data_IF_164319614826
#
_entry.id   IF_164319614826
#
_cell.length_a   1.000
_cell.length_b   1.000
_cell.length_c   1.000
_cell.angle_alpha   90.00
_cell.angle_beta   90.00
_cell.angle_gamma   90.00
#
_symmetry.space_group_name_H-M   'P 1'
#
loop_
_entity.id
_entity.type
_entity.pdbx_description
1 polymer ?
#
# COMPACT_ATOMS: atom_id res chain seq x y z
N UNK A 1 -20.40 -18.56 1.04
CA UNK A 1 -20.75 -17.87 2.12
C UNK A 1 -19.71 -16.82 2.39
N UNK A 2 -20.49 -15.14 2.76
CA UNK A 2 -20.01 -14.34 1.69
C UNK A 2 -18.74 -13.88 1.30
N UNK A 3 -18.01 -13.59 0.13
CA UNK A 3 -16.90 -13.20 -0.21
C UNK A 3 -16.38 -11.80 0.99
N UNK A 4 -17.38 -11.28 1.47
CA UNK A 4 -16.84 -9.84 2.20
C UNK A 4 -17.98 -10.36 3.38
N UNK A 5 -17.51 -10.40 4.50
CA UNK A 5 -19.11 -9.88 5.47
C UNK A 5 -19.56 -8.67 6.27
N UNK A 6 -18.43 -7.88 6.17
CA UNK A 6 -18.72 -6.29 6.69
C UNK A 6 -19.17 -5.38 6.19
N UNK A 7 -20.33 -5.15 5.89
CA UNK A 7 -21.23 -4.21 5.38
C UNK A 7 -20.43 -3.01 5.27
N UNK A 8 -21.28 -2.47 4.04
CA UNK A 8 -20.79 -1.56 2.47
C UNK A 8 -20.46 0.05 3.39
N UNK A 9 -19.33 0.28 3.08
CA UNK A 9 -19.02 1.88 3.61
C UNK A 9 -20.10 2.69 2.33
N UNK A 10 -20.60 3.69 3.15
CA UNK A 10 -21.28 4.46 1.96
C UNK A 10 -20.79 5.72 1.71
N UNK A 11 -19.92 5.94 0.81
CA UNK A 11 -19.45 7.07 0.45
C UNK A 11 -19.83 8.42 0.98
N UNK A 12 -19.20 8.87 2.02
CA UNK A 12 -19.72 10.29 3.20
C UNK A 12 -20.11 9.77 4.06
N UNK A 13 -20.69 8.53 5.02
CA UNK A 13 -20.70 8.30 5.98
C UNK A 13 -19.53 7.64 6.80
N UNK A 14 -18.85 8.17 7.89
CA UNK A 14 -17.17 7.73 8.62
C UNK A 14 -18.08 6.60 9.00
N UNK A 15 -17.66 4.77 8.76
CA UNK A 15 -17.70 3.75 9.47
C UNK A 15 -17.09 4.28 10.00
N UNK A 16 -18.03 3.83 10.89
CA UNK A 16 -17.03 3.76 12.61
C UNK A 16 -16.81 2.28 13.05
N UNK A 17 -15.54 1.56 12.46
CA UNK A 17 -15.14 0.14 12.85
C UNK A 17 -14.57 0.22 14.74
N UNK A 18 -15.97 -0.32 15.59
CA UNK A 18 -15.74 -0.42 17.05
C UNK A 18 -15.06 -2.26 17.07
N UNK A 19 -13.44 -2.09 18.07
CA UNK A 19 -12.71 -3.82 18.28
C UNK A 19 -13.41 -4.00 18.98
N UNK A 20 -13.88 -5.87 18.70
CA UNK A 20 -14.77 -6.13 19.15
C UNK A 20 -14.42 -6.60 21.05
N UNK A 21 -15.50 -6.55 21.89
CA UNK A 21 -16.12 -6.50 23.07
C UNK A 21 -14.92 -5.26 23.70
N UNK A 22 -15.03 -4.25 23.08
CA UNK A 22 -14.12 -2.96 23.61
C UNK A 22 -15.15 -1.40 23.32
N UNK A 23 -14.41 -0.40 23.86
CA UNK A 23 -15.62 0.76 22.93
C UNK A 23 -14.43 1.38 22.32
N UNK A 24 -12.85 0.72 21.81
CA UNK A 24 -12.05 1.56 20.89
C UNK A 24 -12.70 1.56 19.62
N UNK A 25 -12.20 2.81 18.98
CA UNK A 25 -12.67 2.75 17.51
C UNK A 25 -11.57 2.72 16.71
N UNK A 26 -11.29 1.84 15.80
CA UNK A 26 -10.35 1.58 14.93
C UNK A 26 -9.33 2.90 14.08
N UNK A 27 -10.40 3.76 13.50
CA UNK A 27 -9.89 5.07 13.16
C UNK A 27 -9.26 6.26 14.10
N UNK A 28 -10.06 5.61 15.41
CA UNK A 28 -9.10 6.86 16.62
C UNK A 28 -7.73 6.01 16.82
N UNK A 29 -7.27 5.08 16.66
CA UNK A 29 -6.01 4.42 16.80
C UNK A 29 -5.03 5.13 15.69
N UNK A 30 -3.62 5.36 16.27
CA UNK A 30 -2.59 5.69 15.34
C UNK A 30 -1.78 4.76 14.14
N UNK A 31 -1.88 5.06 13.22
CA UNK A 31 -1.83 3.92 11.86
C UNK A 31 -0.39 4.67 11.61
N UNK A 32 0.10 3.98 10.67
CA UNK A 32 0.92 3.93 9.48
C UNK A 32 0.94 2.96 8.43
N UNK A 33 0.85 3.95 7.28
CA UNK A 33 0.47 3.60 6.08
C UNK A 33 1.79 3.16 4.85
N UNK A 34 2.45 2.02 4.66
CA UNK A 34 3.50 1.79 4.23
C UNK A 34 3.15 1.35 2.64
N UNK A 35 2.08 0.91 2.41
CA UNK A 35 1.85 0.35 0.74
C UNK A 35 0.36 1.42 0.34
N UNK A 36 0.35 2.26 -0.03
CA UNK A 36 -0.88 3.19 -0.92
C UNK A 36 -0.29 3.99 -1.94
N UNK A 37 -1.20 3.85 -2.73
CA UNK A 37 -0.64 4.36 -4.63
C UNK A 37 -1.71 5.41 -4.17
N UNK A 38 -0.92 6.22 -4.34
CA UNK A 38 -1.40 8.33 -4.89
C UNK A 38 -2.66 7.82 -6.13
N UNK A 39 -2.51 7.26 -7.23
CA UNK A 39 -3.34 7.32 -8.05
C UNK A 39 -4.16 5.93 -8.25
N UNK A 40 -3.98 5.31 -6.89
CA UNK A 40 -5.06 3.91 -6.41
C UNK A 40 -6.04 4.62 -5.44
N UNK A 41 -5.83 5.68 -4.93
CA UNK A 41 -6.59 6.41 -3.71
C UNK A 41 -7.38 8.19 -3.92
N UNK A 42 -7.60 8.04 -5.55
CA UNK A 42 -8.02 9.55 -5.99
C UNK A 42 -9.37 9.55 -5.77
N UNK A 43 -10.40 10.36 -4.70
CA UNK A 43 -12.07 10.73 -5.02
C UNK A 43 -12.58 10.52 -5.37
N UNK A 44 -13.69 9.43 -6.24
CA UNK A 44 -14.23 9.46 -6.92
C UNK A 44 -15.01 10.43 -7.38
N UNK A 45 -15.23 11.82 -6.32
CA UNK A 45 -16.32 13.26 -6.69
C UNK A 45 -14.95 13.71 -7.38
N UNK A 46 -13.53 13.67 -6.64
CA UNK A 46 -12.17 14.51 -7.70
C UNK A 46 -12.36 13.83 -8.95
N UNK A 47 -12.09 12.61 -9.31
CA UNK A 47 -12.14 12.15 -10.82
C UNK A 47 -13.66 13.07 -11.57
N UNK A 48 -14.57 12.58 -11.14
CA UNK A 48 -15.84 13.25 -12.17
C UNK A 48 -15.40 14.44 -12.27
N UNK A 49 -15.05 15.85 -10.88
CA UNK A 49 -15.22 17.15 -11.10
C UNK A 49 -13.89 17.35 -12.07
N UNK A 50 -12.98 16.86 -12.13
CA UNK A 50 -11.22 16.79 -13.35
C UNK A 50 -11.93 16.48 -14.20
N UNK A 51 -13.00 15.27 -15.14
CA UNK A 51 -13.12 14.56 -15.76
C UNK A 51 -14.00 16.36 -16.28
N UNK A 52 -15.11 16.66 -15.50
CA UNK A 52 -15.39 17.39 -16.46
C UNK A 52 -14.83 18.47 -16.94
N UNK A 53 -13.86 18.86 -16.26
CA UNK A 53 -13.43 20.31 -16.36
C UNK A 53 -12.15 19.94 -17.73
N UNK A 54 -11.78 18.91 -17.78
CA UNK A 54 -10.65 18.71 -18.76
C UNK A 54 -11.88 17.71 -20.09
N UNK A 55 -13.19 17.34 -20.01
CA UNK A 55 -13.66 17.01 -21.38
C UNK A 55 -13.42 15.49 -21.71
N UNK A 56 -13.32 15.16 -20.22
CA UNK A 56 -12.95 13.33 -20.02
C UNK A 56 -14.41 12.26 -20.44
N UNK A 57 -14.25 11.77 -20.90
CA UNK A 57 -15.53 10.82 -20.67
C UNK A 57 -15.41 9.73 -19.49
N UNK A 58 -16.01 9.29 -18.84
CA UNK A 58 -15.94 8.11 -17.93
C UNK A 58 -17.36 7.42 -17.71
N UNK A 59 -17.14 6.35 -17.14
CA UNK A 59 -18.03 5.13 -17.20
C UNK A 59 -19.19 5.41 -16.48
N UNK A 60 -18.68 6.13 -15.54
CA UNK A 60 -19.86 7.25 -14.72
C UNK A 60 -20.03 8.25 -14.27
N UNK A 61 -21.25 9.37 -14.35
CA UNK A 61 -21.43 10.14 -14.46
C UNK A 61 -21.11 11.25 -12.86
N UNK A 62 -21.18 10.34 -11.94
CA UNK A 62 -21.70 10.48 -10.67
C UNK A 62 -20.51 9.89 -9.47
N UNK A 63 -19.90 10.27 -8.65
CA UNK A 63 -18.93 9.76 -7.59
C UNK A 63 -19.39 8.45 -7.36
N UNK A 64 -20.64 7.92 -6.55
CA UNK A 64 -21.14 6.60 -6.42
C UNK A 64 -21.44 5.52 -7.46
N UNK A 65 -21.68 5.74 -8.18
CA UNK A 65 -21.55 4.86 -9.21
C UNK A 65 -20.27 4.50 -10.18
N UNK A 66 -19.30 5.59 -10.26
CA UNK A 66 -17.98 5.63 -10.38
C UNK A 66 -17.06 5.01 -9.46
N UNK A 67 -17.61 4.89 -8.17
CA UNK A 67 -16.99 4.12 -6.99
C UNK A 67 -17.24 2.55 -7.13
N UNK A 68 -18.29 2.44 -7.53
CA UNK A 68 -19.19 1.25 -7.59
C UNK A 68 -18.45 0.19 -8.81
N UNK A 69 -18.14 0.99 -9.69
CA UNK A 69 -17.73 0.75 -11.44
C UNK A 69 -16.07 0.11 -11.34
N UNK A 70 -15.32 1.27 -10.71
CA UNK A 70 -14.25 0.87 -9.81
C UNK A 70 -14.11 -0.46 -9.11
N UNK A 71 -14.94 -1.01 -8.07
CA UNK A 71 -14.94 -1.64 -6.84
C UNK A 71 -15.44 -3.29 -8.08
N UNK A 72 -16.30 -2.86 -8.51
CA UNK A 72 -16.78 -4.25 -9.41
C UNK A 72 -15.57 -4.74 -10.36
N UNK A 73 -14.98 -3.83 -10.87
CA UNK A 73 -13.85 -4.34 -11.84
C UNK A 73 -12.73 -5.01 -10.76
N UNK A 74 -12.43 -4.24 -9.89
CA UNK A 74 -11.11 -5.09 -8.23
C UNK A 74 -11.67 -6.26 -8.08
N UNK A 75 -12.94 -6.80 -8.11
CA UNK A 75 -13.08 -7.58 -7.96
C UNK A 75 -13.57 -9.04 -8.65
N UNK A 76 -12.68 -9.09 -9.51
CA UNK A 76 -12.63 -9.62 -11.03
C UNK A 76 -11.50 -11.17 -10.50
N UNK A 77 -10.86 -11.03 -9.31
CA UNK A 77 -10.03 -12.16 -9.77
C UNK A 77 -8.92 -12.14 -10.42
N UNK A 78 -8.59 -10.65 -10.74
CA UNK A 78 -7.46 -10.80 -12.01
C UNK A 78 -6.66 -9.87 -11.88
N UNK A 79 -5.47 -9.44 -11.62
CA UNK A 79 -4.84 -8.08 -11.57
C UNK A 79 -4.72 -7.28 -13.21
N UNK A 80 -4.90 -8.25 -13.95
CA UNK A 80 -5.13 -7.76 -15.22
C UNK A 80 -6.29 -6.47 -15.58
N UNK A 81 -7.87 -7.05 -14.74
CA UNK A 81 -8.73 -6.62 -14.91
C UNK A 81 -8.66 -5.29 -13.84
N UNK A 82 -7.94 -5.96 -12.75
CA UNK A 82 -7.88 -4.94 -11.55
C UNK A 82 -7.09 -3.22 -12.60
N UNK A 83 -5.73 -3.60 -12.93
CA UNK A 83 -4.81 -2.59 -13.47
C UNK A 83 -5.72 -1.81 -14.81
N UNK A 84 -6.88 -1.74 -15.55
CA UNK A 84 -7.14 -1.65 -16.49
C UNK A 84 -8.04 -0.52 -16.33
N UNK A 85 -8.63 -0.15 -14.76
CA UNK A 85 -9.20 1.07 -14.18
C UNK A 85 -8.33 2.07 -13.95
N UNK A 86 -7.22 2.07 -13.94
CA UNK A 86 -6.44 3.24 -13.51
C UNK A 86 -6.01 3.99 -14.43
N UNK A 87 -6.54 3.27 -16.25
CA UNK A 87 -6.41 4.53 -17.31
C UNK A 87 -7.63 5.74 -16.60
N UNK A 88 -8.85 5.65 -15.72
CA UNK A 88 -9.45 6.62 -15.62
C UNK A 88 -8.52 7.40 -14.82
N UNK A 89 -8.23 6.93 -13.94
CA UNK A 89 -7.59 7.38 -12.62
C UNK A 89 -6.24 8.50 -12.90
N UNK A 90 -5.48 8.17 -14.41
CA UNK A 90 -4.17 8.27 -14.39
C UNK A 90 -4.60 9.45 -15.84
N UNK A 91 -5.79 9.38 -16.51
CA UNK A 91 -6.84 10.65 -17.19
C UNK A 91 -6.56 12.00 -16.77
N UNK A 92 -7.08 11.64 -15.53
CA UNK A 92 -7.12 13.23 -14.40
C UNK A 92 -5.98 13.55 -13.78
N UNK A 93 -5.11 12.60 -13.85
CA UNK A 93 -3.59 13.14 -13.08
C UNK A 93 -2.42 13.41 -14.06
N UNK A 94 -2.51 14.17 -15.28
CA UNK A 94 -1.66 14.79 -16.52
C UNK A 94 -1.60 15.81 -16.25
N UNK A 95 -1.87 16.85 -15.11
CA UNK A 95 -1.07 17.87 -15.02
C UNK A 95 -1.10 18.52 -13.57
N UNK A 96 0.28 19.45 -13.53
CA UNK A 96 0.48 19.69 -12.08
C UNK A 96 -0.46 20.01 -11.06
N UNK A 97 -1.45 21.04 -11.33
CA UNK A 97 -2.12 21.31 -10.93
C UNK A 97 -3.30 20.38 -10.03
N UNK A 98 -3.48 19.13 -11.36
CA UNK A 98 -4.32 17.95 -10.97
C UNK A 98 -3.43 17.12 -9.23
N UNK A 99 -2.03 16.97 -9.84
CA UNK A 99 -1.52 16.14 -9.19
C UNK A 99 -1.38 16.79 -7.91
N UNK A 100 -1.10 18.08 -7.64
CA UNK A 100 -0.97 18.83 -6.66
C UNK A 100 -2.35 18.64 -5.62
N UNK A 101 -3.60 18.87 -6.59
CA UNK A 101 -4.89 18.41 -5.55
C UNK A 101 -4.87 17.43 -4.98
N UNK A 102 -5.24 16.19 -5.60
CA UNK A 102 -4.87 14.95 -5.46
C UNK A 102 -3.98 14.22 -4.54
N UNK A 103 -2.84 15.04 -4.42
CA UNK A 103 -1.96 14.42 -3.14
C UNK A 103 -2.15 15.39 -2.13
N UNK A 104 -3.02 16.42 -1.88
CA UNK A 104 -3.59 17.19 -0.92
C UNK A 104 -4.68 16.43 -0.50
N UNK A 105 -5.57 15.88 -0.87
CA UNK A 105 -6.83 15.40 -0.86
C UNK A 105 -6.47 14.03 -0.13
N UNK A 106 -5.62 13.33 -0.56
CA UNK A 106 -4.87 11.61 -0.20
C UNK A 106 -4.57 12.02 0.89
N UNK A 107 -3.54 13.25 1.80
CA UNK A 107 -3.03 13.03 2.82
C UNK A 107 -4.07 13.25 3.85
N UNK A 108 -5.28 14.26 3.35
CA UNK A 108 -6.43 14.40 4.04
C UNK A 108 -7.27 13.34 4.72
N UNK A 109 -7.74 12.47 3.41
CA UNK A 109 -7.67 10.97 3.78
C UNK A 109 -7.26 10.05 4.91
N UNK A 110 -5.84 10.36 3.87
CA UNK A 110 -5.06 9.61 5.65
C UNK A 110 -5.26 9.54 6.96
N UNK A 111 -4.98 11.13 6.84
CA UNK A 111 -5.41 11.70 8.86
C UNK A 111 -6.76 11.70 8.88
N UNK A 112 -7.59 11.74 8.06
CA UNK A 112 -9.05 11.24 8.69
C UNK A 112 -9.41 10.15 9.02
N UNK A 113 -8.42 9.31 8.34
CA UNK A 113 -8.57 7.42 8.71
C UNK A 113 -7.69 7.31 10.29
N UNK A 114 -7.03 8.51 10.71
CA UNK A 114 -6.05 8.23 11.49
C UNK A 114 -4.49 7.72 11.78
N UNK A 115 -4.08 7.77 9.95
CA UNK A 115 -2.67 7.65 9.72
C UNK A 115 -2.30 8.84 10.77
N UNK A 116 -0.67 8.67 11.25
CA UNK A 116 0.11 9.65 11.48
C UNK A 116 1.21 9.80 10.73
N UNK A 117 1.77 8.52 10.14
CA UNK A 117 2.78 8.52 9.24
C UNK A 117 2.48 7.53 7.85
N UNK A 118 2.72 8.02 6.51
CA UNK A 118 2.84 7.47 5.59
C UNK A 118 3.84 7.28 4.92
N UNK A 119 3.73 6.28 3.92
CA UNK A 119 4.74 6.30 2.69
C UNK A 119 4.17 5.88 1.64
N UNK A 120 3.74 7.09 1.09
CA UNK A 120 2.65 7.09 -0.70
C UNK A 120 3.83 6.89 -1.46
N UNK A 121 2.90 6.02 -2.52
CA UNK A 121 3.85 5.57 -3.73
C UNK A 121 3.06 5.63 -5.20
N UNK A 122 3.49 6.02 -5.99
CA UNK A 122 3.06 6.24 -7.39
C UNK A 122 4.41 6.02 -8.81
N UNK A 123 3.98 6.05 -9.95
CA UNK A 123 5.23 6.70 -10.60
C UNK A 123 4.83 7.32 -11.51
N UNK A 124 5.87 8.63 -11.89
CA UNK A 124 5.74 9.81 -12.15
C UNK A 124 5.67 9.75 -13.52
N UNK A 125 6.22 8.32 -14.37
CA UNK A 125 6.57 8.24 -15.87
C UNK A 125 4.89 8.25 -16.15
N UNK A 126 3.75 7.82 -15.31
CA UNK A 126 2.59 7.77 -15.93
C UNK A 126 1.97 9.02 -16.19
N UNK A 127 2.61 10.21 -15.58
CA UNK A 127 1.83 11.86 -15.91
C UNK A 127 2.21 12.45 -16.90
N UNK A 128 3.18 11.94 -17.70
CA UNK A 128 3.54 12.92 -18.76
C UNK A 128 2.95 13.23 -20.39
N UNK A 129 1.20 12.28 -20.14
CA UNK A 129 1.03 12.95 -21.58
C UNK A 129 0.52 13.61 -22.08
N UNK A 130 0.50 14.81 -20.71
CA UNK A 130 0.27 16.33 -21.67
C UNK A 130 1.71 17.42 -21.74
N UNK A 131 2.67 16.40 -21.67
CA UNK A 131 3.74 17.29 -21.66
C UNK A 131 4.21 18.10 -20.26
N UNK A 132 4.05 17.00 -18.74
CA UNK A 132 4.86 17.49 -17.77
C UNK A 132 6.00 16.69 -17.67
N UNK A 133 7.02 17.14 -16.95
CA UNK A 133 8.10 16.11 -17.51
C UNK A 133 8.20 15.23 -15.59
N UNK A 134 8.64 13.76 -15.61
CA UNK A 134 9.15 13.33 -14.49
C UNK A 134 9.16 13.64 -13.03
N UNK A 135 10.44 15.28 -13.78
CA UNK A 135 10.60 16.06 -12.17
C UNK A 135 9.78 16.78 -11.75
N UNK A 136 9.01 17.60 -13.03
CA UNK A 136 8.10 18.27 -12.64
C UNK A 136 6.79 17.50 -11.94
N UNK A 137 6.34 16.12 -11.86
CA UNK A 137 5.29 15.64 -11.64
C UNK A 137 5.91 15.28 -9.98
N UNK A 138 6.83 14.89 -9.78
CA UNK A 138 7.54 14.97 -8.34
C UNK A 138 6.90 16.27 -7.56
N UNK A 139 7.94 17.28 -7.87
CA UNK A 139 7.14 18.77 -7.50
C UNK A 139 6.11 18.84 -7.19
N UNK A 140 5.10 18.65 -8.32
CA UNK A 140 3.70 18.85 -8.22
C UNK A 140 2.90 18.19 -6.85
N UNK A 141 3.35 16.47 -6.69
CA UNK A 141 2.95 15.87 -6.03
C UNK A 141 3.47 16.27 -4.59
N UNK A 142 4.87 16.77 -4.03
CA UNK A 142 5.34 17.31 -3.05
C UNK A 142 4.38 18.21 -2.73
N UNK A 143 4.80 19.41 -3.38
CA UNK A 143 3.37 20.41 -2.99
C UNK A 143 2.11 19.93 -2.56
N UNK A 144 1.82 19.30 -3.23
CA UNK A 144 0.06 18.62 -2.97
C UNK A 144 0.21 18.16 -1.73
N UNK A 145 1.65 17.37 -1.28
CA UNK A 145 1.68 16.52 0.37
C UNK A 145 1.33 17.79 0.83
N UNK A 146 2.43 18.56 1.14
CA UNK A 146 2.62 19.73 1.99
C UNK A 146 1.39 20.43 2.19
N UNK A 147 0.25 20.76 1.35
CA UNK A 147 -0.55 21.63 1.13
C UNK A 147 -1.25 20.64 2.27
N UNK A 148 -1.81 19.38 2.12
CA UNK A 148 -2.23 18.06 2.95
C UNK A 148 -2.21 18.46 4.16
N UNK A 149 -0.75 18.64 4.56
CA UNK A 149 -0.18 18.22 5.73
C UNK A 149 -1.21 19.50 6.47
N UNK A 150 -0.50 20.74 5.59
CA UNK A 150 -0.68 22.22 6.44
C UNK A 150 -2.64 21.68 6.81
N UNK A 151 -3.11 21.83 5.44
CA UNK A 151 -4.73 21.60 6.10
C UNK A 151 -5.34 20.83 7.54
N UNK A 152 -4.56 19.32 7.31
CA UNK A 152 -4.90 18.26 8.55
C UNK A 152 -4.22 19.22 9.57
N UNK A 153 -2.96 20.07 9.79
CA UNK A 153 -2.65 20.72 10.76
C UNK A 153 -3.98 22.07 11.56
N UNK A 154 -4.47 22.39 10.52
CA UNK A 154 -5.43 23.28 11.09
C UNK A 154 -6.75 22.49 11.85
N UNK A 155 -7.01 21.39 11.50
CA UNK A 155 -8.24 20.43 12.52
C UNK A 155 -7.35 19.96 13.92
N UNK A 156 -6.04 20.43 14.28
CA UNK A 156 -5.80 20.03 15.26
C UNK A 156 -4.87 18.84 15.53
N UNK A 157 -4.88 18.15 14.02
CA UNK A 157 -4.17 16.37 13.57
C UNK A 157 -2.89 17.28 13.22
N UNK A 158 -2.03 15.62 12.98
CA UNK A 158 -0.55 16.17 12.69
C UNK A 158 0.04 14.63 11.95
N UNK A 159 0.26 14.65 10.60
CA UNK A 159 0.41 13.96 9.83
C UNK A 159 1.94 14.08 9.22
N UNK A 160 2.49 13.18 8.89
CA UNK A 160 3.99 13.11 8.16
C UNK A 160 3.87 11.99 6.99
N UNK A 161 3.84 12.33 5.66
CA UNK A 161 4.04 12.18 4.18
C UNK A 161 5.43 11.56 3.62
N UNK A 162 5.87 10.81 3.20
CA UNK A 162 7.10 10.64 2.38
C UNK A 162 6.80 9.72 0.82
N UNK A 163 7.28 10.14 -0.13
CA UNK A 163 7.21 9.62 -1.32
C UNK A 163 8.17 8.46 -2.07
N UNK A 164 7.00 7.64 -2.38
CA UNK A 164 7.96 6.27 -2.86
C UNK A 164 7.79 6.00 -4.79
N UNK A 165 9.28 6.77 -5.37
CA UNK A 165 8.70 6.78 -6.58
C UNK A 165 8.65 5.23 -7.23
N UNK A 166 7.90 4.84 -7.98
CA UNK A 166 7.38 3.47 -8.59
C UNK A 166 8.14 3.86 -9.77
N UNK A 167 9.30 2.47 -10.41
CA UNK A 167 9.38 2.76 -11.70
C UNK A 167 8.05 1.36 -11.94
N UNK A 168 7.79 1.81 -13.42
CA UNK A 168 6.73 0.53 -14.33
C UNK A 168 7.62 -0.34 -14.40
N UNK A 169 7.70 -1.72 -14.21
CA UNK A 169 8.12 -3.45 -14.76
C UNK A 169 8.43 -3.24 -15.90
N UNK A 170 7.33 -3.13 -16.92
CA UNK A 170 7.21 -3.12 -18.21
C UNK A 170 7.74 -2.30 -19.23
N UNK A 171 8.36 -1.43 -18.69
CA UNK A 171 8.45 -0.16 -18.83
C UNK A 171 10.10 0.10 -18.85
N UNK A 172 10.56 0.33 -19.80
CA UNK A 172 12.45 0.47 -19.98
C UNK A 172 12.95 1.82 -19.08
N UNK A 173 12.84 2.12 -18.28
CA UNK A 173 12.29 3.60 -17.72
C UNK A 173 13.00 3.49 -15.92
N UNK A 174 13.33 2.64 -15.58
CA UNK A 174 13.68 1.96 -13.89
C UNK A 174 15.45 3.09 -13.47
N UNK A 175 16.12 3.47 -14.50
CA UNK A 175 17.17 3.97 -14.25
C UNK A 175 16.92 5.44 -13.49
N UNK A 176 15.97 6.12 -14.84
CA UNK A 176 15.64 7.35 -14.58
C UNK A 176 14.26 7.80 -13.07
N UNK A 177 13.90 6.76 -13.03
CA UNK A 177 13.00 7.15 -11.78
C UNK A 177 13.94 7.00 -10.79
N UNK A 178 14.80 5.70 -10.61
CA UNK A 178 15.96 6.08 -9.16
C UNK A 178 16.62 6.82 -9.51
N UNK A 179 17.14 7.69 -10.52
CA UNK A 179 18.03 9.03 -10.65
C UNK A 179 17.49 10.03 -9.91
N UNK A 180 15.71 9.76 -10.02
CA UNK A 180 14.70 11.14 -9.49
C UNK A 180 14.69 10.92 -8.09
N UNK A 181 14.83 9.36 -7.62
CA UNK A 181 14.28 9.61 -5.71
C UNK A 181 15.70 9.96 -5.54
N UNK A 182 16.71 9.42 -5.66
CA UNK A 182 18.32 10.09 -4.98
C UNK A 182 18.05 12.12 -5.17
N UNK A 183 17.37 12.29 -6.09
CA UNK A 183 17.29 13.52 -6.37
C UNK A 183 16.44 14.44 -5.42
N UNK A 184 15.43 13.68 -5.25
CA UNK A 184 14.76 14.50 -4.25
C UNK A 184 14.37 13.69 -2.97
N UNK A 185 15.42 13.36 -2.59
CA UNK A 185 15.33 12.23 -1.02
C UNK A 185 15.91 13.86 0.12
N UNK A 186 16.17 14.81 -0.19
CA UNK A 186 16.30 16.00 0.71
C UNK A 186 14.40 17.00 0.59
N UNK A 187 13.78 16.39 -0.34
CA UNK A 187 12.91 17.05 -0.57
C UNK A 187 12.01 16.13 -0.92
N UNK A 188 11.56 15.13 0.19
CA UNK A 188 9.80 14.74 0.40
C UNK A 188 10.21 12.90 0.27
N UNK A 189 10.70 12.59 -0.73
CA UNK A 189 11.07 11.10 -1.30
C UNK A 189 12.02 9.96 -0.23
N UNK A 190 11.25 9.24 -0.20
CA UNK A 190 11.82 8.83 0.95
C UNK A 190 12.54 7.04 0.40
N UNK A 191 11.64 7.04 -0.88
CA UNK A 191 12.33 5.74 -1.00
C UNK A 191 11.92 5.13 -2.88
N UNK A 192 12.47 4.36 -3.10
CA UNK A 192 11.97 3.44 -4.43
C UNK A 192 11.13 2.36 -4.03
N UNK A 193 10.29 1.86 -5.42
CA UNK A 193 9.76 0.77 -5.54
C UNK A 193 9.75 0.49 -7.25
N UNK A 194 9.38 -0.70 -7.14
CA UNK A 194 8.58 -1.15 -8.85
C UNK A 194 7.28 -1.71 -8.68
N UNK A 195 6.15 -1.66 -9.61
CA UNK A 195 5.18 -1.75 -9.55
C UNK A 195 4.59 -2.11 -10.89
N UNK A 196 3.23 -2.67 -11.21
CA UNK A 196 2.92 -3.08 -12.54
C UNK A 196 2.93 -5.04 -12.43
N UNK A 197 2.73 -5.39 -13.65
CA UNK A 197 2.59 -6.71 -13.93
C UNK A 197 4.31 -7.23 -13.63
N UNK A 198 3.73 -8.25 -12.30
CA UNK A 198 4.61 -9.00 -11.67
C UNK A 198 5.47 -10.37 -12.57
N UNK A 199 4.11 -11.33 -13.36
CA UNK A 199 4.66 -12.34 -14.17
C UNK A 199 5.53 -11.90 -15.48
N UNK A 200 6.48 -12.46 -15.09
CA UNK A 200 7.25 -12.36 -16.97
C UNK A 200 8.06 -11.15 -16.72
N UNK A 201 8.14 -10.18 -16.02
CA UNK A 201 8.84 -9.12 -15.64
C UNK A 201 9.66 -8.50 -14.10
N UNK A 202 10.72 -9.95 -14.35
CA UNK A 202 11.38 -10.17 -13.01
C UNK A 202 12.43 -8.75 -12.81
N UNK A 203 12.67 -8.66 -11.51
CA UNK A 203 13.17 -7.35 -11.01
C UNK A 203 14.48 -7.10 -11.44
N UNK A 204 15.17 -8.42 -11.69
CA UNK A 204 16.69 -8.40 -12.79
C UNK A 204 16.64 -7.54 -13.97
N UNK A 205 15.44 -7.07 -14.42
CA UNK A 205 15.28 -6.17 -15.93
C UNK A 205 15.91 -4.71 -15.34
N UNK A 206 15.59 -4.55 -14.19
CA UNK A 206 16.19 -3.18 -13.47
C UNK A 206 17.46 -3.51 -12.74
N UNK A 207 18.48 -3.61 -13.03
CA UNK A 207 19.64 -3.79 -12.28
C UNK A 207 20.36 -2.56 -12.28
N UNK A 208 20.29 -1.95 -13.60
CA UNK A 208 20.97 -0.41 -13.60
C UNK A 208 20.22 0.30 -12.53
N UNK A 209 19.50 0.10 -12.24
CA UNK A 209 18.19 1.14 -11.49
C UNK A 209 18.47 1.31 -10.13
N UNK A 210 18.49 -0.45 -9.65
CA UNK A 210 19.65 -1.20 -8.28
C UNK A 210 20.91 -1.02 -8.25
N UNK A 211 21.61 -0.77 -9.00
CA UNK A 211 23.11 -0.80 -8.65
C UNK A 211 23.08 1.29 -8.13
N UNK A 212 22.54 1.91 -9.21
CA UNK A 212 22.29 3.12 -9.16
C UNK A 212 21.80 3.33 -7.25
N UNK A 213 20.55 2.68 -6.86
CA UNK A 213 20.37 2.76 -5.99
C UNK A 213 21.13 2.55 -4.88
N UNK A 214 22.14 1.53 -4.51
CA UNK A 214 23.10 0.88 -3.91
C UNK A 214 24.20 2.09 -3.78
N UNK A 215 24.68 2.65 -4.60
CA UNK A 215 25.51 3.21 -5.05
C UNK A 215 25.33 4.79 -3.84
N UNK A 216 23.99 5.35 -4.12
CA UNK A 216 23.15 6.23 -3.04
C UNK A 216 22.77 6.26 -1.43
N UNK A 217 22.64 4.77 -1.33
CA UNK A 217 21.97 4.51 0.00
C UNK A 217 20.60 4.80 -0.12
N UNK A 218 19.97 4.65 -1.23
CA UNK A 218 18.28 4.73 -1.21
C UNK A 218 17.65 3.60 -0.93
N UNK A 219 16.91 3.60 -0.03
CA UNK A 219 16.27 2.96 0.64
C UNK A 219 14.73 2.63 -0.66
N UNK A 220 14.62 0.61 -0.84
CA UNK A 220 13.74 0.41 -1.80
C UNK A 220 12.93 -0.82 -1.18
N UNK A 221 11.10 -0.50 -1.22
CA UNK A 221 10.63 -1.66 -1.13
C UNK A 221 10.07 -1.85 -2.63
N UNK A 222 9.80 -3.81 -2.69
CA UNK A 222 9.64 -4.34 -4.38
C UNK A 222 8.14 -4.91 -4.23
N UNK A 223 7.50 -4.35 -5.03
CA UNK A 223 6.51 -5.95 -5.08
C UNK A 223 6.91 -6.54 -4.98
N UNK A 224 6.20 -8.12 -4.64
CA UNK A 224 6.67 -9.28 -5.13
C UNK A 224 5.58 -10.41 -4.26
N UNK A 225 5.36 -11.22 -5.21
CA UNK A 225 4.66 -12.58 -4.47
C UNK A 225 3.41 -12.23 -4.36
N UNK A 226 2.37 -11.34 -5.45
CA UNK A 226 1.65 -10.83 -5.38
C UNK A 226 0.54 -11.89 -6.53
N UNK A 227 1.38 -10.87 -7.99
CA UNK A 227 0.97 -12.43 -9.11
C UNK A 227 2.10 -12.99 -9.92
N UNK A 228 2.95 -13.03 -9.12
CA UNK A 228 3.88 -14.62 -9.48
C UNK A 228 4.18 -15.00 -7.96
N UNK A 229 4.88 -16.21 -8.03
CA UNK A 229 5.47 -17.01 -6.85
C UNK A 229 6.94 -16.37 -6.51
N UNK A 230 7.14 -17.49 -5.05
CA UNK A 230 8.75 -17.41 -4.93
C UNK A 230 9.69 -17.26 -5.37
N UNK A 231 9.61 -17.78 -6.66
CA UNK A 231 10.56 -16.53 -7.81
C UNK A 231 10.76 -15.62 -7.74
N UNK A 232 9.41 -14.56 -7.55
CA UNK A 232 9.49 -13.46 -7.92
C UNK A 232 9.88 -12.54 -6.80
N UNK A 233 9.71 -13.25 -5.60
CA UNK A 233 10.22 -12.83 -4.17
C UNK A 233 11.72 -12.74 -3.99
N UNK A 234 11.87 -14.33 -4.37
CA UNK A 234 13.74 -14.33 -4.17
C UNK A 234 14.53 -13.12 -5.05
N UNK A 235 14.23 -13.27 -6.58
CA UNK A 235 14.20 -12.04 -7.49
C UNK A 235 14.40 -10.54 -6.66
N UNK A 236 13.43 -10.40 -6.20
CA UNK A 236 13.21 -9.15 -5.25
C UNK A 236 14.24 -8.93 -3.79
N UNK A 237 14.57 -10.05 -3.67
CA UNK A 237 15.36 -9.88 -2.61
C UNK A 237 17.09 -10.01 -2.77
N UNK A 238 17.37 -10.53 -4.05
CA UNK A 238 18.58 -10.83 -4.40
C UNK A 238 19.09 -9.88 -5.31
N UNK A 239 18.24 -9.91 -6.85
CA UNK A 239 18.89 -8.52 -7.55
C UNK A 239 17.67 -7.23 -7.47
N UNK A 240 16.95 -7.32 -6.67
CA UNK A 240 16.16 -6.02 -5.96
C UNK A 240 16.57 -5.96 -5.05
N UNK A 241 17.58 -6.34 -4.29
CA UNK A 241 17.74 -5.45 -2.80
C UNK A 241 16.79 -4.88 -2.12
N UNK A 242 15.39 -5.52 -2.06
CA UNK A 242 14.28 -5.24 -1.02
C UNK A 242 14.59 -5.21 0.24
N UNK A 243 14.47 -4.20 0.91
CA UNK A 243 14.18 -4.13 2.70
C UNK A 243 12.96 -4.31 2.98
N UNK A 244 11.89 -4.20 2.00
CA UNK A 244 10.64 -4.38 2.26
C UNK A 244 10.31 -4.95 1.10
N UNK A 245 8.99 -6.08 1.24
CA UNK A 245 8.43 -6.74 -0.18
C UNK A 245 6.50 -6.07 -0.40
N UNK A 246 6.78 -5.52 -1.10
CA UNK A 246 5.16 -5.28 -1.25
C UNK A 246 4.49 -6.59 -1.54
N UNK A 247 3.21 -6.29 -0.47
CA UNK A 247 2.43 -7.85 -0.82
C UNK A 247 3.56 -9.20 -0.24
N UNK A 248 4.56 -9.98 -0.57
CA UNK A 248 5.23 -10.79 -0.21
C UNK A 248 3.98 -11.72 0.04
N UNK A 249 2.93 -11.92 0.10
CA UNK A 249 1.62 -12.87 0.47
C UNK A 249 1.96 -14.41 0.09
N UNK A 250 2.28 -14.78 -1.57
CA UNK A 250 2.86 -15.92 -1.75
C UNK A 250 3.81 -16.08 -1.10
N UNK A 251 4.82 -15.48 -0.34
CA UNK A 251 5.50 -16.55 1.02
C UNK A 251 5.27 -17.65 1.61
N UNK A 252 3.79 -17.43 1.86
CA UNK A 252 3.36 -18.91 2.49
C UNK A 252 3.32 -20.02 1.73
N UNK A 253 3.64 -19.98 0.62
CA UNK A 253 4.22 -21.37 -0.54
C UNK A 253 5.45 -21.96 -0.04
N UNK A 254 6.29 -20.89 0.85
CA UNK A 254 7.58 -21.82 1.09
C UNK A 254 7.56 -22.38 3.08
N UNK A 255 6.12 -22.35 3.28
CA UNK A 255 5.48 -23.16 4.46
C UNK A 255 5.42 -24.46 4.40
N UNK A 256 5.65 -25.42 4.66
CA UNK A 256 4.86 -26.87 4.72
C UNK A 256 4.78 -27.21 6.19
N UNK A 257 3.34 -27.83 6.37
CA UNK A 257 2.76 -28.36 7.92
C UNK A 257 4.12 -29.66 7.55
N UNK A 258 4.43 -29.34 8.92
CA UNK A 258 5.54 -30.77 9.03
C UNK A 258 4.25 -31.98 9.55
N UNK A 259 3.00 -31.61 10.59
CA UNK A 259 2.22 -32.66 10.72
C UNK A 259 0.74 -32.09 11.05
N UNK A 260 -0.23 -32.81 10.67
CA UNK A 260 -1.55 -32.77 11.14
C UNK A 260 -1.75 -31.81 11.89
N UNK A 261 -1.72 -32.55 13.11
CA UNK A 261 -2.08 -32.50 14.74
C UNK A 261 -1.60 -30.71 15.12
N UNK A 262 -0.42 -30.60 14.92
CA UNK A 262 0.15 -29.34 15.68
C UNK A 262 -0.27 -28.16 14.27
N UNK A 263 -0.65 -27.58 14.42
CA UNK A 263 -0.78 -26.22 13.21
C UNK A 263 0.60 -25.23 13.36
N UNK A 264 1.32 -25.55 14.45
CA UNK A 264 2.66 -24.59 14.57
C UNK A 264 3.75 -25.30 14.00
N UNK A 265 4.00 -26.88 14.03
CA UNK A 265 4.33 -27.57 13.39
C UNK A 265 4.75 -27.45 11.83
N UNK A 266 5.57 -26.29 11.68
CA UNK A 266 6.18 -26.46 10.13
C UNK A 266 7.41 -26.41 9.73
N UNK A 267 7.63 -26.44 8.69
CA UNK A 267 9.02 -26.92 8.09
C UNK A 267 8.67 -25.63 6.92
N UNK A 268 9.76 -24.45 7.20
CA UNK A 268 9.70 -23.60 6.27
C UNK A 268 11.25 -23.75 5.39
N UNK A 269 11.18 -23.27 3.52
CA UNK A 269 12.48 -23.92 2.98
C UNK A 269 13.00 -21.88 3.24
N UNK A 270 14.58 -22.24 2.45
CA UNK A 270 15.26 -21.47 3.20
C UNK A 270 15.34 -20.07 2.76
N UNK A 271 14.26 -19.63 1.58
CA UNK A 271 13.44 -18.11 1.51
C UNK A 271 12.86 -17.95 2.60
N UNK A 272 11.73 -18.03 3.10
CA UNK A 272 10.82 -18.29 4.19
C UNK A 272 11.58 -17.99 5.33
N UNK A 273 12.66 -18.79 5.73
CA UNK A 273 13.63 -18.69 6.83
C UNK A 273 14.45 -17.57 6.51
N UNK A 274 15.05 -16.99 5.57
CA UNK A 274 15.18 -15.71 4.88
C UNK A 274 14.75 -14.41 5.63
N UNK A 275 13.54 -14.40 5.46
CA UNK A 275 12.68 -13.01 5.56
C UNK A 275 12.24 -13.36 6.94
N UNK A 276 11.88 -14.36 7.57
CA UNK A 276 11.72 -14.06 8.78
C UNK A 276 13.27 -13.75 9.92
N UNK A 277 14.10 -14.53 9.55
CA UNK A 277 14.90 -13.84 10.44
C UNK A 277 15.80 -12.67 10.12
N UNK A 278 15.60 -12.01 9.01
CA UNK A 278 16.02 -10.62 9.45
C UNK A 278 14.86 -9.49 9.08
N UNK A 279 13.52 -10.10 9.67
CA UNK A 279 12.65 -8.78 9.99
C UNK A 279 12.25 -8.09 8.64
N UNK A 280 12.35 -9.07 7.30
CA UNK A 280 11.93 -8.39 5.95
C UNK A 280 10.60 -8.17 6.15
N UNK A 281 9.81 -7.04 6.22
CA UNK A 281 8.50 -6.70 6.49
C UNK A 281 7.87 -7.01 4.76
N UNK A 282 6.69 -7.48 5.17
CA UNK A 282 5.74 -8.02 3.93
C UNK A 282 4.45 -6.73 4.02
N UNK A 283 4.90 -6.17 3.38
CA UNK A 283 3.24 -4.85 3.29
C UNK A 283 2.24 -5.22 2.57
N UNK A 284 1.51 -6.31 3.55
CA UNK A 284 0.48 -7.19 3.14
C UNK A 284 -0.94 -6.31 3.07
N UNK A 285 -1.59 -6.77 2.00
CA UNK A 285 -2.94 -5.42 1.69
C UNK A 285 -4.44 -6.36 1.19
N UNK A 286 -4.85 -7.03 2.66
CA UNK A 286 -5.82 -7.99 2.43
C UNK A 286 -6.80 -8.22 1.70
N UNK A 287 -7.33 -6.84 1.24
CA UNK A 287 -8.74 -6.96 0.67
C UNK A 287 -8.37 -6.98 -0.89
N UNK A 288 -7.15 -6.05 -0.77
CA UNK A 288 -6.92 -6.18 -2.61
C UNK A 288 -6.07 -7.66 -2.83
N UNK A 289 -5.61 -8.24 -2.02
CA UNK A 289 -4.81 -9.79 -2.46
C UNK A 289 -5.88 -10.53 -2.40
N UNK A 290 -7.17 -10.56 -2.12
CA UNK A 290 -8.54 -11.08 -2.55
C UNK A 290 -9.22 -10.74 -3.43
N UNK A 291 -9.09 -9.47 -3.60
CA UNK A 291 -9.64 -9.08 -5.46
C UNK A 291 -8.98 -9.40 -6.64
N UNK A 292 -7.40 -9.69 -6.45
CA UNK A 292 -6.66 -9.62 -7.23
C UNK A 292 -6.17 -11.21 -7.29
N UNK A 293 -6.94 -11.87 -6.28
CA UNK A 293 -6.43 -13.71 -6.43
C UNK A 293 -5.17 -14.14 -6.47
N UNK A 294 -4.39 -13.21 -5.60
CA UNK A 294 -3.43 -13.39 -4.91
C UNK A 294 -2.86 -14.89 -4.35
N UNK A 295 -3.55 -14.91 -3.35
CA UNK A 295 -3.92 -16.19 -2.22
C UNK A 295 -4.80 -17.25 -2.80
N UNK A 296 -5.38 -17.48 -4.41
CA UNK A 296 -6.81 -18.00 -4.69
C UNK A 296 -6.02 -19.89 -4.86
N UNK A 297 -4.54 -20.45 -4.41
CA UNK A 297 -4.52 -21.53 -4.27
C UNK A 297 -4.88 -21.79 -2.89
N UNK A 298 -5.37 -20.86 -1.91
CA UNK A 298 -5.26 -21.42 -0.15
C UNK A 298 -7.13 -21.68 0.02
N UNK A 299 -7.59 -20.63 -1.25
CA UNK A 299 -9.20 -19.93 -0.88
C UNK A 299 -9.88 -19.35 -1.37
N UNK A 300 -10.88 -18.78 -1.31
CA UNK A 300 -11.64 -17.48 -1.29
C UNK A 300 -11.87 -16.91 -0.78
N UNK A 301 -11.81 -16.63 0.66
CA UNK A 301 -12.33 -15.88 1.37
C UNK A 301 -11.07 -15.39 2.33
N UNK A 302 -11.97 -14.42 2.86
CA UNK A 302 -11.00 -13.72 4.02
C UNK A 302 -10.04 -14.39 4.99
N UNK A 303 -11.34 -15.80 5.28
CA UNK A 303 -10.55 -16.56 5.88
C UNK A 303 -9.26 -17.81 5.87
N UNK A 304 -9.09 -18.01 5.00
CA UNK A 304 -8.56 -18.73 3.84
C UNK A 304 -6.62 -17.65 3.65
N UNK A 305 -7.37 -16.27 3.94
CA UNK A 305 -5.57 -15.20 3.56
C UNK A 305 -5.09 -15.96 3.99
N UNK A 306 -3.39 -15.76 3.68
CA UNK A 306 -2.22 -16.49 4.49
C UNK A 306 -1.84 -15.04 5.20
N UNK A 307 -2.66 -13.94 5.59
CA UNK A 307 -1.51 -13.25 6.65
C UNK A 307 -1.57 -13.79 8.21
N UNK A 308 -2.75 -14.40 8.19
CA UNK A 308 -2.70 -15.33 9.71
C UNK A 308 -1.75 -16.14 10.01
N UNK A 309 -1.55 -16.81 8.88
CA UNK A 309 -0.54 -18.13 8.95
C UNK A 309 1.36 -17.36 9.01
N UNK A 310 1.55 -16.28 8.77
CA UNK A 310 2.38 -15.61 8.13
C UNK A 310 2.76 -14.84 9.84
N UNK A 311 1.56 -13.99 10.09
CA UNK A 311 1.57 -13.49 11.56
C UNK A 311 1.73 -14.64 12.49
N UNK A 312 0.96 -15.76 12.77
CA UNK A 312 1.48 -16.50 13.98
C UNK A 312 2.83 -17.18 13.99
N UNK A 313 3.16 -17.54 12.71
CA UNK A 313 4.76 -17.62 12.66
C UNK A 313 6.05 -16.67 12.73
N UNK A 314 5.22 -15.34 13.52
CA UNK A 314 6.20 -14.02 13.60
C UNK A 314 6.82 -13.79 12.70
N UNK A 315 6.71 -13.71 11.45
CA UNK A 315 6.80 -12.54 10.23
C UNK A 315 6.29 -11.01 10.60
N UNK A 316 7.46 -10.39 9.75
CA UNK A 316 7.00 -9.16 10.07
C UNK A 316 5.95 -8.58 9.46
N UNK A 317 4.79 -8.72 9.30
CA UNK A 317 3.63 -8.46 8.84
C UNK A 317 3.28 -6.98 8.88
N UNK A 318 2.62 -6.11 7.84
CA UNK A 318 1.51 -4.74 8.17
C UNK A 318 0.41 -4.72 7.37
N UNK A 319 -0.20 -3.87 8.03
CA UNK A 319 -1.52 -4.15 7.50
C UNK A 319 -1.80 -2.61 6.04
N UNK A 320 -2.12 -2.61 5.12
CA UNK A 320 -2.03 -1.61 3.81
C UNK A 320 -3.37 -1.82 3.30
N UNK A 321 -3.49 -0.43 2.54
CA UNK A 321 -4.74 -0.59 1.42
C UNK A 321 -4.40 -1.35 0.28
N UNK A 322 -2.93 -0.56 -0.46
CA UNK A 322 -2.54 -0.68 -1.53
C UNK A 322 -3.46 0.36 -2.71
N UNK A 323 -4.44 -0.10 -3.01
CA UNK A 323 -5.26 0.87 -3.64
C UNK A 323 -6.82 1.55 -2.66
N UNK A 324 -7.06 2.16 -2.40
CA UNK A 324 -8.18 2.53 -1.53
C UNK A 324 -9.45 2.88 -2.41
N UNK A 325 -9.38 3.22 -3.81
CA UNK A 325 -10.27 3.36 -4.71
C UNK A 325 -11.04 1.98 -5.36
N UNK A 326 -9.72 1.79 -5.81
CA UNK A 326 -10.34 0.06 -6.60
C UNK A 326 -10.79 -1.09 -5.45
N UNK A 327 -10.23 -1.11 -4.62
CA UNK A 327 -10.41 -1.81 -3.34
C UNK A 327 -11.36 -1.39 -2.25
N UNK A 328 -12.00 -0.12 -2.82
CA UNK A 328 -13.40 0.72 -1.77
C UNK A 328 -12.70 0.29 -0.75
N UNK A 329 -11.42 0.65 -0.28
CA UNK A 329 -11.53 0.01 1.80
C UNK A 329 -10.59 1.70 2.09
N UNK A 330 -10.62 1.27 3.53
CA UNK A 330 -9.35 1.97 4.11
C UNK A 330 -9.06 1.41 5.26
N UNK A 331 -7.65 2.26 5.92
CA UNK A 331 -6.95 1.17 6.42
C UNK A 331 -7.04 0.38 7.74
N UNK A 332 -8.35 1.48 8.54
CA UNK A 332 -9.10 1.07 9.77
C UNK A 332 -10.41 0.27 9.07
N UNK A 333 -10.60 -0.26 7.86
CA UNK A 333 -11.48 -1.09 6.92
C UNK A 333 -10.24 -2.73 6.64
N UNK A 334 -9.49 -2.31 6.38
CA UNK A 334 -8.48 -3.42 6.56
C UNK A 334 -8.36 -4.25 7.70
N UNK A 335 -7.67 -2.89 8.73
CA UNK A 335 -7.52 -3.39 10.09
C UNK A 335 -9.10 -4.36 10.72
N UNK A 336 -10.14 -3.56 10.80
CA UNK A 336 -11.81 -4.14 11.25
C UNK A 336 -11.62 -5.96 10.24
N UNK A 337 -11.50 -5.97 9.15
CA UNK A 337 -11.53 -6.91 8.91
C UNK A 337 -10.97 -8.40 9.10
N UNK A 338 -9.56 -7.94 9.39
CA UNK A 338 -8.53 -9.52 9.96
C UNK A 338 -8.75 -9.42 11.36
N UNK A 339 -9.36 -7.97 11.91
CA UNK A 339 -9.98 -8.37 13.45
C UNK A 339 -11.14 -9.04 13.34
N UNK A 340 -12.34 -8.78 12.68
CA UNK A 340 -13.27 -9.67 12.78
C UNK A 340 -13.44 -11.23 12.00
N UNK A 341 -12.37 -11.61 10.94
CA UNK A 341 -11.96 -12.73 10.59
C UNK A 341 -11.46 -13.56 11.47
N UNK A 342 -9.85 -13.29 12.10
CA UNK A 342 -9.06 -13.73 12.84
C UNK A 342 -9.36 -13.93 14.44
N UNK A 343 -9.82 -12.75 14.47
CA UNK A 343 -10.39 -12.69 16.05
C UNK A 343 -9.40 -11.69 16.23
N UNK A 344 -8.32 -10.93 16.01
CA UNK A 344 -7.73 -10.23 16.55
C UNK A 344 -7.96 -9.34 17.57
N UNK A 345 -6.56 -8.52 18.80
CA UNK A 345 -7.18 -8.30 19.60
C UNK A 345 -6.53 -7.00 19.65
N UNK A 346 -7.10 -6.11 20.50
CA UNK A 346 -6.05 -4.45 20.78
C UNK A 346 -4.47 -4.60 20.54
N UNK A 347 -3.72 -5.62 21.16
CA UNK A 347 -2.44 -5.91 20.69
C UNK A 347 -2.01 -6.75 19.89
N UNK A 348 -2.97 -7.10 18.96
CA UNK A 348 -2.45 -7.52 17.57
C UNK A 348 -2.48 -6.19 16.54
N UNK A 349 -3.20 -5.85 16.98
CA UNK A 349 -3.25 -4.13 15.81
C UNK A 349 -2.34 -3.11 16.47
N UNK A 350 -1.83 -3.09 17.69
CA UNK A 350 -0.67 -3.03 17.95
C UNK A 350 0.74 -2.98 17.23
N UNK A 351 0.78 -4.32 17.55
CA UNK A 351 1.95 -5.26 16.83
C UNK A 351 2.27 -5.09 15.07
N UNK A 352 0.89 -5.05 14.99
CA UNK A 352 0.39 -4.43 13.12
C UNK A 352 1.33 -3.29 13.02
N UNK A 353 1.17 -1.67 13.41
CA UNK A 353 1.27 -0.76 13.77
C UNK A 353 3.08 -0.33 13.78
N UNK A 354 3.62 -1.72 14.77
CA UNK A 354 4.46 -1.66 15.17
C UNK A 354 5.85 -2.01 13.68
N UNK A 355 5.23 -3.11 13.87
CA UNK A 355 5.70 -3.97 12.59
C UNK A 355 5.54 -2.49 11.56
N UNK A 356 4.82 -1.76 11.49
CA UNK A 356 5.42 -0.88 10.24
C UNK A 356 6.27 0.10 10.66
N UNK A 357 5.70 1.21 11.97
CA UNK A 357 6.54 2.05 12.21
C UNK A 357 8.14 1.85 12.11
N UNK A 358 8.46 0.44 12.98
CA UNK A 358 10.13 -0.06 12.51
C UNK A 358 10.37 -0.14 11.08
N UNK A 359 9.64 -0.92 10.41
CA UNK A 359 9.77 -0.71 9.05
C UNK A 359 10.16 0.32 7.71
N UNK A 360 9.50 1.29 7.86
CA UNK A 360 9.37 2.71 7.81
C UNK A 360 10.48 2.92 7.43
N UNK A 361 11.02 3.77 6.12
CA UNK A 361 12.34 4.11 5.82
C UNK A 361 12.51 5.92 6.80
N UNK A 362 12.16 6.08 7.72
CA UNK A 362 12.29 6.90 8.21
C UNK A 362 13.85 6.82 9.24
N UNK A 363 14.48 7.88 9.21
CA UNK A 363 15.89 7.95 10.44
C UNK A 363 15.00 6.87 11.28
N UNK A 364 16.44 6.36 12.23
CA UNK A 364 15.99 5.54 13.52
C UNK A 364 15.38 6.07 14.55
N UNK A 365 15.96 7.27 14.98
CA UNK A 365 15.56 8.34 15.90
C UNK A 365 13.84 8.44 15.44
N UNK A 366 13.79 9.01 14.46
CA UNK A 366 12.50 9.11 13.68
C UNK A 366 11.40 7.94 13.72
N UNK A 367 11.74 6.68 13.73
CA UNK A 367 11.32 5.92 14.04
C UNK A 367 10.98 5.27 15.51
N UNK A 368 12.06 5.34 16.47
CA UNK A 368 11.78 5.46 17.93
C UNK A 368 10.62 6.65 17.77
N UNK A 369 10.56 7.44 17.58
CA UNK A 369 9.80 8.52 17.99
C UNK A 369 8.16 8.48 18.00
N UNK A 370 8.41 7.86 16.35
CA UNK A 370 6.74 6.92 15.78
C UNK A 370 5.99 6.22 16.49
N UNK A 371 7.20 4.73 16.98
CA UNK A 371 6.89 3.68 17.60
C UNK A 371 6.58 3.78 19.30
N UNK A 372 7.07 4.93 20.12
CA UNK A 372 7.01 5.73 21.35
C UNK A 372 5.60 6.31 21.12
N UNK A 373 4.85 7.24 19.89
CA UNK A 373 3.66 7.45 20.12
C UNK A 373 2.58 6.96 19.97
N UNK A 374 2.78 5.63 19.01
CA UNK A 374 1.83 4.76 18.79
C UNK A 374 1.57 3.60 20.06
N UNK A 375 2.88 3.42 20.92
CA UNK A 375 2.32 2.65 21.96
C UNK A 375 1.44 4.02 23.22
N UNK A 376 2.16 5.06 23.61
CA UNK A 376 1.44 5.87 24.19
C UNK A 376 0.02 6.11 23.65
N UNK A 377 -0.13 5.91 22.68
CA UNK A 377 -1.96 6.28 22.58
C UNK A 377 -2.62 4.92 22.52
N UNK A 378 -1.83 3.59 22.12
CA UNK A 378 -2.55 2.34 22.74
C UNK A 378 -2.85 2.09 23.88
N UNK A 379 -1.92 2.34 25.10
CA UNK A 379 -1.81 2.55 26.43
C UNK A 379 -3.33 3.12 26.78
N UNK A 380 -3.57 4.40 26.24
CA UNK A 380 -4.52 4.98 26.49
C UNK A 380 -6.05 4.59 26.10
N UNK A 381 -6.06 3.50 24.67
CA UNK A 381 -6.99 3.15 24.51
C UNK A 381 -7.59 2.23 24.90
#
# INVERSE_FOLDING_TARGET
MSRLTLPQTTPGVASRHVMPHTDVVIESLPKVSLHDHLDGGVRPTTIVELAREGGLSLPADTAGPLADWFRTAADSGSLVSYLETFAVTLSVMQTAPNLSRIAAEFVEDLAADGVIYGEIRWAPELHTQKGLSIDDAVRAVQSGIEQGIANVATSGRTIRIGQLLCAMRQNDNGLAVAQLAVAHRESGVVGFDIAGPEAGFPASRLADAFAYLDEHWMPRTIHAGEADGLDSIAGALSDGRALRLGHGVRLADAIHHARDDDPRAVRMDRLAEWVLNRKIALEVSPTSNLQTGAFAEYGDTMADHPFDILYRLGFTVTVNTDNRLMSGTTLSREIAVLVEVFGYTLDDVLDFQLNAAQSAFLPADERETLVSLIIDAFERA
#
